data_IF_737252300833
#
_entry.id   IF_737252300833
#
_cell.length_a   1.000
_cell.length_b   1.000
_cell.length_c   1.000
_cell.angle_alpha   90.00
_cell.angle_beta   90.00
_cell.angle_gamma   90.00
#
_symmetry.space_group_name_H-M   'P 1'
#
loop_
_entity.id
_entity.type
_entity.pdbx_description
1 polymer ?
#
# COMPACT_ATOMS: atom_id res chain seq x y z
N UNK A 1 -3.70 -21.54 -1.38
CA UNK A 1 -3.52 -22.59 -1.32
C UNK A 1 -4.14 -23.58 -2.68
N UNK A 2 -4.57 -23.48 -3.68
CA UNK A 2 -5.21 -24.18 -4.09
C UNK A 2 -4.46 -24.28 -5.61
N UNK A 3 -3.40 -23.05 -5.81
CA UNK A 3 -2.65 -23.06 -6.86
C UNK A 3 -1.92 -23.55 -7.37
N UNK A 4 -1.48 -24.58 -6.76
CA UNK A 4 -0.01 -25.32 -7.32
C UNK A 4 -1.16 -26.76 -7.26
N UNK A 5 -2.03 -27.06 -6.52
CA UNK A 5 -2.69 -28.18 -7.34
C UNK A 5 -3.27 -27.99 -8.41
N UNK A 6 -4.03 -26.74 -8.73
CA UNK A 6 -4.34 -26.78 -9.87
C UNK A 6 -3.44 -26.36 -11.53
N UNK A 7 -2.27 -25.92 -10.90
CA UNK A 7 -1.03 -26.11 -12.13
C UNK A 7 -0.75 -27.46 -12.30
N UNK A 8 -0.28 -28.45 -11.21
CA UNK A 8 -0.78 -29.69 -11.60
C UNK A 8 -1.86 -30.41 -12.31
N UNK A 9 -3.12 -30.07 -11.88
CA UNK A 9 -4.02 -30.63 -12.53
C UNK A 9 -3.93 -30.81 -14.22
N UNK A 10 -3.46 -29.59 -14.53
CA UNK A 10 -3.81 -28.71 -16.06
C UNK A 10 -2.40 -29.71 -16.20
N UNK A 11 -1.12 -29.44 -16.08
CA UNK A 11 -0.29 -29.97 -16.42
C UNK A 11 -0.19 -31.58 -16.63
N UNK A 12 -1.08 -32.07 -15.87
CA UNK A 12 -1.75 -33.81 -16.41
C UNK A 12 -2.72 -33.36 -17.25
N UNK A 13 -3.28 -32.39 -18.08
CA UNK A 13 -4.46 -32.80 -18.73
C UNK A 13 -5.64 -33.04 -18.06
N UNK A 14 -5.76 -32.86 -16.73
CA UNK A 14 -7.11 -33.28 -16.17
C UNK A 14 -8.35 -32.13 -15.91
N UNK A 15 -9.50 -32.78 -16.74
CA UNK A 15 -10.72 -31.82 -16.88
C UNK A 15 -11.18 -31.30 -15.80
N UNK A 16 -10.27 -29.84 -15.15
CA UNK A 16 -10.79 -29.58 -13.75
C UNK A 16 -11.46 -28.35 -13.72
N UNK A 17 -12.39 -27.90 -12.74
CA UNK A 17 -13.09 -26.80 -12.58
C UNK A 17 -12.90 -26.34 -11.43
N UNK A 18 -12.95 -25.03 -11.26
CA UNK A 18 -12.89 -23.81 -10.11
C UNK A 18 -14.18 -23.26 -9.79
N UNK A 19 -14.63 -23.88 -8.90
CA UNK A 19 -15.82 -23.02 -8.72
C UNK A 19 -15.72 -22.49 -7.32
N UNK A 20 -16.84 -21.15 -7.51
CA UNK A 20 -16.86 -19.80 -6.17
C UNK A 20 -17.06 -20.66 -5.17
N UNK A 21 -16.77 -20.56 -3.87
CA UNK A 21 -17.88 -21.24 -2.81
C UNK A 21 -18.80 -20.76 -2.55
N UNK A 22 -19.08 -19.25 -2.45
CA UNK A 22 -20.46 -19.00 -3.17
C UNK A 22 -21.57 -19.94 -3.57
N UNK A 23 -20.97 -19.82 -4.81
CA UNK A 23 -22.03 -20.88 -5.85
C UNK A 23 -22.38 -22.33 -5.12
N UNK A 24 -21.19 -23.14 -4.35
CA UNK A 24 -21.38 -24.17 -3.31
C UNK A 24 -22.73 -24.22 -2.17
N UNK A 25 -21.94 -22.90 -1.91
CA UNK A 25 -22.88 -22.78 -0.14
C UNK A 25 -24.12 -22.61 -0.16
N UNK A 26 -24.74 -22.17 -1.51
CA UNK A 26 -26.26 -21.84 -2.24
C UNK A 26 -26.93 -22.90 -2.71
N UNK A 27 -26.10 -23.75 -3.42
CA UNK A 27 -26.16 -25.03 -3.86
C UNK A 27 -26.69 -26.15 -2.52
N UNK A 28 -25.96 -26.14 -2.03
CA UNK A 28 -25.94 -26.93 -0.41
C UNK A 28 -27.37 -26.25 0.34
N UNK A 29 -27.46 -24.83 0.39
CA UNK A 29 -28.85 -24.54 0.86
C UNK A 29 -29.98 -24.70 0.01
N UNK A 30 -29.85 -24.64 -1.10
CA UNK A 30 -31.19 -25.39 -2.12
C UNK A 30 -31.13 -26.67 -1.86
N UNK A 31 -30.66 -28.00 -1.59
CA UNK A 31 -30.94 -29.09 -1.36
C UNK A 31 -31.10 -29.64 0.06
N UNK A 32 -31.21 -28.40 0.94
CA UNK A 32 -31.56 -29.15 2.40
C UNK A 32 -31.36 -27.59 3.57
N UNK A 33 -32.46 -27.32 4.29
CA UNK A 33 -32.18 -26.84 5.37
C UNK A 33 -31.15 -26.99 6.91
N UNK A 34 -30.78 -28.18 6.80
CA UNK A 34 -29.51 -28.60 7.79
C UNK A 34 -29.30 -27.82 7.65
N UNK A 35 -28.23 -27.69 8.70
CA UNK A 35 -26.93 -26.87 8.57
C UNK A 35 -25.61 -27.53 9.24
N UNK A 36 -26.05 -29.10 8.85
CA UNK A 36 -24.50 -29.99 9.08
C UNK A 36 -23.73 -29.70 8.01
N UNK A 37 -22.50 -29.09 8.37
CA UNK A 37 -21.40 -28.79 7.68
C UNK A 37 -20.32 -30.11 7.95
N UNK A 38 -20.23 -31.29 6.75
CA UNK A 38 -19.04 -32.05 7.19
C UNK A 38 -18.38 -32.12 5.89
N UNK A 39 -17.14 -32.57 5.81
CA UNK A 39 -16.17 -32.73 4.45
C UNK A 39 -17.53 -33.75 3.66
N UNK A 40 -17.63 -34.88 4.18
CA UNK A 40 -18.68 -36.04 3.18
C UNK A 40 -19.61 -35.19 2.81
N UNK A 41 -20.21 -34.27 3.06
CA UNK A 41 -21.58 -33.76 2.95
C UNK A 41 -21.26 -32.43 1.97
N UNK A 42 -20.13 -31.87 2.18
CA UNK A 42 -19.18 -30.62 1.02
C UNK A 42 -19.01 -31.71 -0.24
N UNK A 43 -17.74 -32.49 -0.03
CA UNK A 43 -17.93 -33.59 -1.00
C UNK A 43 -19.04 -33.67 -2.08
N UNK A 44 -20.21 -34.44 -1.47
CA UNK A 44 -21.00 -34.75 -1.65
C UNK A 44 -22.31 -33.93 -2.76
N UNK A 45 -22.20 -32.61 -2.01
CA UNK A 45 -22.82 -31.24 -2.67
C UNK A 45 -21.79 -31.03 -3.71
N UNK A 46 -20.85 -30.95 -3.87
CA UNK A 46 -19.96 -30.51 -4.50
C UNK A 46 -19.90 -31.58 -6.01
N UNK A 47 -20.01 -32.82 -6.13
CA UNK A 47 -20.19 -34.06 -7.49
C UNK A 47 -21.63 -33.93 -7.23
N UNK A 48 -22.74 -33.36 -6.74
CA UNK A 48 -24.02 -33.28 -6.97
C UNK A 48 -24.26 -31.97 -7.93
N UNK A 49 -23.77 -31.12 -7.93
CA UNK A 49 -23.54 -29.91 -8.58
C UNK A 49 -22.78 -29.69 -9.63
N UNK A 50 -21.94 -30.49 -9.61
CA UNK A 50 -21.02 -30.75 -10.84
C UNK A 50 -21.78 -31.59 -12.14
N UNK A 51 -22.38 -32.61 -11.46
CA UNK A 51 -23.34 -33.61 -12.43
C UNK A 51 -24.95 -32.77 -12.72
N UNK A 52 -25.54 -31.96 -12.24
CA UNK A 52 -26.35 -31.14 -12.44
C UNK A 52 -26.08 -30.08 -13.21
N UNK A 53 -24.79 -29.47 -13.27
CA UNK A 53 -24.88 -28.15 -13.80
C UNK A 53 -24.36 -28.23 -15.30
N UNK A 54 -24.98 -28.48 -16.45
CA UNK A 54 -24.53 -28.76 -18.24
C UNK A 54 -23.68 -27.69 -18.87
N UNK A 55 -24.20 -26.04 -17.33
CA UNK A 55 -22.78 -25.29 -18.37
C UNK A 55 -21.87 -25.11 -17.40
N UNK A 56 -21.30 -26.02 -16.58
CA UNK A 56 -20.10 -25.44 -16.34
C UNK A 56 -18.67 -26.30 -17.08
N UNK A 57 -17.83 -24.75 -17.38
CA UNK A 57 -16.75 -24.74 -18.27
C UNK A 57 -15.01 -25.17 -17.27
N UNK A 58 -14.77 -26.37 -18.23
CA UNK A 58 -13.33 -26.52 -17.23
C UNK A 58 -12.47 -25.10 -17.65
N UNK A 59 -11.73 -25.19 -16.63
CA UNK A 59 -10.61 -24.28 -16.57
C UNK A 59 -9.29 -24.38 -17.30
N UNK A 60 -9.06 -23.40 -17.91
CA UNK A 60 -8.29 -23.23 -19.09
C UNK A 60 -6.99 -22.85 -18.73
N UNK A 61 -5.93 -23.13 -19.57
CA UNK A 61 -4.42 -22.10 -19.49
C UNK A 61 -4.63 -20.56 -19.34
N UNK A 62 -5.57 -20.21 -20.32
CA UNK A 62 -5.73 -18.67 -20.48
C UNK A 62 -6.34 -18.24 -19.02
N UNK A 63 -7.60 -18.97 -18.21
CA UNK A 63 -7.87 -18.50 -16.88
C UNK A 63 -6.29 -18.48 -16.19
N UNK A 64 -5.70 -19.59 -15.73
CA UNK A 64 -4.25 -19.72 -15.15
C UNK A 64 -3.61 -18.11 -15.33
N UNK A 65 -3.32 -17.92 -16.72
CA UNK A 65 -2.58 -16.73 -16.70
C UNK A 65 -3.35 -15.31 -16.23
N UNK A 66 -4.64 -14.91 -16.56
CA UNK A 66 -5.68 -14.31 -16.12
C UNK A 66 -5.55 -14.20 -14.28
N UNK A 67 -5.77 -15.35 -13.71
CA UNK A 67 -5.47 -15.38 -12.39
C UNK A 67 -3.90 -14.78 -12.01
N UNK A 68 -2.69 -14.97 -12.77
CA UNK A 68 -1.47 -14.78 -12.05
C UNK A 68 -1.88 -12.86 -12.55
N UNK A 69 -2.51 -12.09 -13.79
CA UNK A 69 -2.52 -10.93 -13.81
C UNK A 69 -3.25 -10.39 -12.76
N UNK A 70 -4.26 -10.79 -12.22
CA UNK A 70 -5.09 -10.74 -11.21
C UNK A 70 -4.27 -10.59 -9.73
N UNK A 71 -3.23 -11.26 -9.49
CA UNK A 71 -2.65 -11.42 -8.28
C UNK A 71 -1.68 -10.37 -8.34
N UNK A 72 -0.75 -10.28 -9.86
CA UNK A 72 -0.20 -9.09 -9.35
C UNK A 72 -0.77 -7.79 -9.50
N UNK A 73 -1.71 -7.27 -9.66
CA UNK A 73 -2.94 -6.22 -9.89
C UNK A 73 -3.47 -6.22 -8.45
N UNK A 74 -3.71 -6.69 -7.91
CA UNK A 74 -3.74 -6.90 -5.98
C UNK A 74 -3.01 -7.00 -5.13
N UNK A 75 -2.06 -7.50 -5.70
CA UNK A 75 -0.36 -7.04 -4.97
C UNK A 75 -0.30 -5.65 -4.97
N UNK A 76 0.12 -4.65 -6.37
CA UNK A 76 -0.35 -3.09 -6.74
C UNK A 76 -0.89 -2.81 -6.34
N UNK A 77 -2.19 -3.12 -5.81
CA UNK A 77 -3.33 -1.88 -5.59
C UNK A 77 -2.89 -2.33 -3.57
N UNK A 78 -2.72 -3.41 -3.26
CA UNK A 78 -1.92 -3.34 -1.90
C UNK A 78 -1.11 -2.47 -1.34
N UNK A 79 -0.09 -2.36 -2.46
CA UNK A 79 1.34 -1.37 -2.00
C UNK A 79 0.68 -0.31 -2.35
N UNK A 80 0.05 0.10 -3.08
CA UNK A 80 -0.87 1.44 -3.31
C UNK A 80 -1.22 2.08 -1.57
N UNK A 81 -1.98 0.73 -1.58
CA UNK A 81 -2.95 1.44 -0.45
C UNK A 81 -1.85 1.13 0.85
N UNK A 82 -0.76 0.81 1.35
CA UNK A 82 0.50 0.73 2.03
C UNK A 82 1.38 1.90 1.93
N UNK A 83 1.70 2.47 0.90
CA UNK A 83 2.13 3.54 0.74
C UNK A 83 1.07 4.97 0.84
N UNK A 84 -0.29 5.17 1.02
CA UNK A 84 -1.19 5.77 1.54
C UNK A 84 -1.54 6.06 2.92
N UNK A 85 -1.24 4.87 3.73
CA UNK A 85 -0.78 4.91 5.00
C UNK A 85 0.15 5.41 5.59
N UNK A 86 1.49 5.43 5.18
CA UNK A 86 2.55 5.75 5.49
C UNK A 86 2.35 7.59 5.60
N UNK A 87 1.83 7.79 3.66
CA UNK A 87 1.35 9.14 3.82
C UNK A 87 0.87 9.91 4.91
N UNK A 88 -0.17 9.48 5.28
CA UNK A 88 -0.95 10.06 6.23
C UNK A 88 -0.05 9.97 7.60
N UNK A 89 0.68 8.90 7.90
CA UNK A 89 1.60 8.92 9.06
C UNK A 89 2.69 9.95 9.03
N UNK A 90 3.12 10.00 7.30
CA UNK A 90 4.39 11.38 7.90
C UNK A 90 3.32 12.77 8.45
N UNK A 91 2.11 12.82 7.61
CA UNK A 91 1.40 14.23 7.57
C UNK A 91 1.26 14.13 9.45
N UNK A 92 0.93 13.32 9.90
CA UNK A 92 0.94 13.20 11.22
C UNK A 92 2.26 13.60 12.10
N UNK A 93 3.32 13.13 12.17
CA UNK A 93 4.69 13.19 12.38
C UNK A 93 5.16 14.80 11.88
N UNK A 94 4.44 15.66 10.73
CA UNK A 94 5.07 16.96 10.99
C UNK A 94 4.15 17.71 11.54
N UNK A 95 2.88 17.06 11.49
CA UNK A 95 1.79 18.31 12.42
C UNK A 95 2.82 18.67 13.89
N UNK A 96 3.38 17.27 14.46
CA UNK A 96 4.28 17.31 15.96
C UNK A 96 5.42 17.93 15.98
N UNK A 97 6.01 17.38 14.64
CA UNK A 97 7.75 18.05 14.40
C UNK A 97 7.45 19.28 14.12
N UNK A 98 6.72 19.86 12.89
CA UNK A 98 6.81 21.04 12.07
C UNK A 98 5.44 21.25 11.81
N UNK A 99 4.33 21.50 12.41
CA UNK A 99 3.01 22.43 11.79
C UNK A 99 2.87 23.14 10.82
N UNK A 100 3.75 24.15 10.89
CA UNK A 100 4.09 25.77 9.78
C UNK A 100 4.51 24.92 8.15
N UNK A 101 5.05 24.10 8.15
CA UNK A 101 5.36 23.63 7.16
C UNK A 101 4.46 22.81 5.92
N UNK A 102 2.94 22.66 6.52
CA UNK A 102 2.30 22.42 5.61
C UNK A 102 1.93 23.42 4.80
N UNK A 103 1.98 24.58 5.47
CA UNK A 103 1.35 25.55 4.92
C UNK A 103 2.49 26.91 4.49
N UNK A 104 3.66 26.63 4.35
CA UNK A 104 4.99 26.80 3.21
C UNK A 104 5.41 26.56 2.02
N UNK A 105 4.41 24.75 1.95
CA UNK A 105 5.05 23.93 1.15
C UNK A 105 3.25 23.87 0.07
N UNK A 106 3.19 23.75 -1.24
CA UNK A 106 2.52 23.43 -2.12
C UNK A 106 1.64 21.99 -1.87
N UNK A 107 2.08 20.73 -1.43
CA UNK A 107 1.71 20.18 -1.36
C UNK A 107 2.85 19.22 -0.18
N UNK A 108 2.69 18.78 0.74
CA UNK A 108 3.73 18.08 2.17
C UNK A 108 4.55 16.82 1.11
N UNK A 109 4.02 16.01 0.20
CA UNK A 109 4.16 14.72 -0.34
C UNK A 109 5.25 15.25 -1.13
N UNK A 110 5.63 15.82 -1.78
CA UNK A 110 6.27 16.25 -2.54
C UNK A 110 8.29 15.46 -2.45
N UNK A 111 8.80 15.43 -3.21
CA UNK A 111 10.27 15.13 -3.46
C UNK A 111 11.02 15.59 -2.46
N UNK A 112 10.93 16.82 -2.99
CA UNK A 112 11.53 17.96 -1.93
C UNK A 112 11.72 18.29 -0.62
N UNK A 113 10.19 18.11 -0.56
CA UNK A 113 10.03 18.23 1.22
C UNK A 113 10.10 16.79 1.90
N UNK A 114 10.34 15.65 1.29
CA UNK A 114 10.93 14.12 1.40
C UNK A 114 12.06 14.67 1.67
N UNK A 115 13.14 15.25 0.90
CA UNK A 115 14.39 15.10 1.17
C UNK A 115 15.11 16.11 2.14
N UNK A 116 14.01 17.21 2.43
CA UNK A 116 14.11 18.32 3.27
C UNK A 116 14.20 17.16 5.00
N UNK A 117 12.47 16.89 4.98
CA UNK A 117 12.43 15.95 6.27
C UNK A 117 13.87 14.85 6.72
N UNK A 118 14.37 14.04 5.13
CA UNK A 118 15.05 13.76 5.58
C UNK A 118 16.62 13.68 6.38
N UNK A 119 16.63 15.02 5.88
CA UNK A 119 17.87 15.30 6.16
C UNK A 119 17.77 16.10 7.42
N UNK A 120 16.63 17.17 7.76
CA UNK A 120 15.96 17.39 8.99
C UNK A 120 14.64 17.51 9.39
N UNK A 121 14.52 16.42 10.21
CA UNK A 121 13.22 16.08 10.50
C UNK A 121 12.51 16.53 11.56
N UNK A 122 12.63 17.81 11.88
CA UNK A 122 11.98 18.78 12.69
C UNK A 122 12.21 19.92 12.45
N UNK A 123 11.20 21.19 13.31
CA UNK A 123 11.79 21.97 12.85
C UNK A 123 12.87 22.81 14.26
N UNK A 124 13.71 22.31 14.55
CA UNK A 124 14.79 22.80 15.80
C UNK A 124 15.79 22.34 14.64
N UNK A 125 15.86 20.49 14.05
CA UNK A 125 16.62 20.61 12.88
C UNK A 125 16.97 21.88 11.73
N UNK A 126 15.59 22.08 11.36
CA UNK A 126 15.72 23.18 10.18
C UNK A 126 16.28 24.68 10.85
N UNK A 127 15.80 24.91 11.84
CA UNK A 127 16.31 26.66 12.49
C UNK A 127 17.80 26.50 12.65
N UNK A 128 18.49 25.17 12.88
CA UNK A 128 19.95 25.24 13.18
C UNK A 128 20.62 24.74 11.91
N UNK A 129 20.43 24.59 11.17
CA UNK A 129 20.58 24.00 9.65
C UNK A 129 21.74 25.22 9.14
N UNK A 130 22.90 24.92 8.29
CA UNK A 130 23.19 25.98 8.09
C UNK A 130 22.71 26.29 6.00
N UNK A 131 22.76 27.17 6.04
CA UNK A 131 21.55 28.21 5.19
C UNK A 131 22.04 27.71 3.53
N UNK A 132 23.23 27.62 3.05
CA UNK A 132 23.69 27.18 2.36
C UNK A 132 23.54 25.56 2.13
N UNK A 133 23.34 24.66 3.09
CA UNK A 133 23.30 23.60 2.87
C UNK A 133 21.61 23.01 2.62
N UNK A 134 20.94 24.49 3.26
CA UNK A 134 19.43 24.09 3.23
C UNK A 134 19.28 24.59 1.62
N UNK A 135 19.63 25.62 1.35
CA UNK A 135 19.64 26.33 -0.12
C UNK A 135 19.29 24.92 -1.20
N UNK A 136 20.64 24.34 -1.38
CA UNK A 136 21.29 23.49 -1.79
C UNK A 136 20.37 22.39 -1.98
N UNK A 137 20.24 21.74 -0.97
CA UNK A 137 19.10 20.59 -0.93
C UNK A 137 17.87 20.98 -1.48
N UNK A 138 17.24 21.45 -1.00
CA UNK A 138 15.80 22.59 -1.79
C UNK A 138 16.12 22.45 -3.55
N UNK A 139 17.11 23.06 -3.31
CA UNK A 139 16.80 23.72 -5.00
C UNK A 139 17.57 22.10 -6.02
N UNK A 140 18.58 21.32 -5.25
CA UNK A 140 18.42 20.18 -6.19
C UNK A 140 17.23 19.44 -6.31
N UNK A 141 16.12 18.91 -5.40
CA UNK A 141 15.52 17.87 -5.21
C UNK A 141 14.22 18.55 -5.73
N UNK A 142 13.95 20.31 -5.96
CA UNK A 142 12.94 20.88 -6.58
C UNK A 142 13.40 20.98 -8.11
N UNK A 143 13.99 20.80 -9.00
CA UNK A 143 14.60 21.41 -9.76
C UNK A 143 14.65 22.47 -10.12
N UNK A 144 15.56 23.47 -8.58
CA UNK A 144 15.69 24.88 -9.27
C UNK A 144 14.27 25.57 -8.72
N UNK A 145 13.16 25.22 -8.04
CA UNK A 145 11.92 25.81 -7.79
C UNK A 145 12.50 26.25 -6.95
N UNK A 146 12.60 25.84 -5.52
CA UNK A 146 13.09 26.14 -4.13
C UNK A 146 14.68 26.85 -4.15
N UNK A 147 14.46 27.99 -3.89
CA UNK A 147 16.20 29.14 -4.01
C UNK A 147 16.76 29.32 -2.67
N UNK A 148 17.17 30.42 -2.30
CA UNK A 148 17.44 30.88 -0.99
C UNK A 148 17.07 31.46 -0.76
N UNK A 149 15.64 32.11 -1.23
CA UNK A 149 14.72 32.76 -0.51
C UNK A 149 13.69 31.74 -0.01
N UNK A 150 13.65 31.15 -0.68
CA UNK A 150 12.54 29.87 -0.08
C UNK A 150 13.27 29.12 0.99
N UNK A 151 14.61 28.97 1.21
CA UNK A 151 15.47 28.79 2.38
C UNK A 151 14.95 29.16 3.72
N UNK A 152 15.56 30.41 3.71
CA UNK A 152 15.23 31.54 4.33
C UNK A 152 14.07 31.78 5.03
N UNK A 153 12.83 31.62 4.38
CA UNK A 153 11.51 31.52 4.92
C UNK A 153 11.21 30.17 5.77
N UNK A 154 11.55 29.02 5.01
CA UNK A 154 11.43 27.69 5.69
C UNK A 154 12.88 27.85 7.05
N UNK A 155 13.65 28.43 7.54
CA UNK A 155 14.36 28.15 8.64
C UNK A 155 14.55 29.58 9.36
N UNK A 156 12.85 30.55 9.23
CA UNK A 156 12.51 31.39 10.08
C UNK A 156 11.09 31.03 10.58
N UNK A 157 10.37 30.45 9.81
CA UNK A 157 9.38 29.46 10.27
C UNK A 157 9.51 28.22 11.31
N UNK A 158 10.46 28.21 11.07
CA UNK A 158 11.45 26.75 12.12
C UNK A 158 11.51 27.11 13.12
N UNK A 159 12.19 28.46 12.69
CA UNK A 159 12.70 29.26 14.67
C UNK A 159 11.40 29.90 15.25
N UNK A 160 10.19 29.97 14.45
CA UNK A 160 9.03 30.46 15.22
C UNK A 160 8.22 29.21 15.53
N UNK A 161 8.96 28.08 15.18
CA UNK A 161 7.81 26.89 14.73
C UNK A 161 7.40 26.50 16.48
N UNK A 162 6.12 26.55 16.65
CA UNK A 162 5.54 25.42 18.17
C UNK A 162 5.52 24.05 18.07
N UNK A 163 6.76 23.61 17.18
CA UNK A 163 6.94 21.73 16.56
C UNK A 163 7.68 21.47 18.24
N UNK A 164 6.99 20.09 18.75
CA UNK A 164 7.86 19.70 19.84
C UNK A 164 9.14 18.82 18.94
N UNK A 165 10.37 19.09 20.19
CA UNK A 165 11.94 18.59 19.95
C UNK A 165 11.19 17.62 20.45
N UNK A 166 11.12 16.50 19.54
CA UNK A 166 10.75 14.72 19.88
C UNK A 166 12.21 13.88 18.71
N UNK A 167 13.20 13.41 19.46
CA UNK A 167 14.34 12.45 18.82
C UNK A 167 13.64 11.33 18.12
N UNK A 168 12.66 10.60 19.07
CA UNK A 168 11.81 9.40 18.45
C UNK A 168 11.19 9.37 17.54
N UNK A 169 10.26 10.92 17.31
CA UNK A 169 9.55 10.74 16.25
C UNK A 169 10.06 11.41 14.86
N UNK A 170 11.20 11.75 15.32
CA UNK A 170 11.85 12.41 14.32
C UNK A 170 12.84 11.38 13.51
N UNK A 171 13.47 10.03 14.33
CA UNK A 171 13.30 8.80 13.61
C UNK A 171 12.32 8.18 12.90
N UNK A 172 11.22 8.73 13.48
CA UNK A 172 9.98 7.91 12.91
C UNK A 172 9.78 8.26 11.97
N UNK A 173 9.97 9.55 11.39
CA UNK A 173 9.87 9.99 10.54
C UNK A 173 10.44 9.82 9.24
N UNK A 174 12.26 9.79 9.52
CA UNK A 174 12.37 9.51 8.60
C UNK A 174 12.95 7.76 8.09
N UNK A 175 12.72 7.22 8.60
CA UNK A 175 11.92 5.59 8.72
C UNK A 175 10.47 5.53 7.57
N UNK A 176 9.80 6.35 8.01
CA UNK A 176 8.53 6.36 7.11
C UNK A 176 8.79 7.06 6.08
N UNK A 177 9.75 8.66 5.68
CA UNK A 177 9.89 8.34 4.60
C UNK A 177 10.90 7.43 3.42
N UNK A 178 11.92 6.65 4.71
CA UNK A 178 12.62 5.86 3.40
C UNK A 178 11.22 4.66 3.20
N UNK A 179 10.77 3.79 3.72
CA UNK A 179 9.74 2.98 3.76
C UNK A 179 8.87 3.39 2.41
N UNK A 180 8.02 4.70 2.18
CA UNK A 180 7.54 5.23 0.99
C UNK A 180 8.73 5.25 -0.46
N UNK A 181 9.66 5.63 0.10
CA UNK A 181 11.13 5.40 -1.32
C UNK A 181 11.50 4.17 -1.69
N UNK A 182 10.74 3.20 -0.94
CA UNK A 182 10.92 1.51 -1.24
C UNK A 182 9.68 0.98 -1.95
N UNK A 183 8.73 1.90 -1.75
CA UNK A 183 7.39 0.94 -2.52
C UNK A 183 7.18 2.03 -3.41
#
# INVERSE_FOLDING_TARGET
YSYNLLGYLLDKGLPTYVINPLHTNLYRKSLSLRKTKTDKVDAHTIASMIMSDVNLKSYSDTSYHNETLKSLTRYRFNKVQERAKLKVSVSRLVCILFPELEKLVSHLHLASVYALLSEFPSAHAIASAHLTKLTHLLSENSHGRYGKDTAVMFREAARNSIGSNMPTKSLELKHTIKLIHEL
#
